data_IF_702016895175
#
_entry.id   IF_702016895175
#
_cell.length_a   1.000
_cell.length_b   1.000
_cell.length_c   1.000
_cell.angle_alpha   90.00
_cell.angle_beta   90.00
_cell.angle_gamma   90.00
#
_symmetry.space_group_name_H-M   'P 1'
#
loop_
_entity.id
_entity.type
_entity.pdbx_description
1 polymer ?
#
# COMPACT_ATOMS: atom_id res chain seq x y z
N UNK A 1 -30.78 -7.66 1.83
CA UNK A 1 -30.22 -7.46 0.89
C UNK A 1 -29.15 -6.56 0.98
N UNK A 2 -28.08 -5.98 0.66
CA UNK A 2 -27.14 -5.45 0.38
C UNK A 2 -27.07 -4.92 -1.33
N UNK A 3 -27.51 -4.08 -1.44
CA UNK A 3 -27.40 -3.69 -2.82
C UNK A 3 -25.94 -2.72 -3.02
N UNK A 4 -24.67 -3.51 -3.58
CA UNK A 4 -23.81 -3.21 -3.63
C UNK A 4 -23.97 -1.92 -5.18
N UNK A 5 -23.82 -0.69 -4.56
CA UNK A 5 -24.51 0.43 -5.98
C UNK A 5 -23.07 0.94 -6.12
N UNK A 6 -21.89 0.59 -5.30
CA UNK A 6 -20.70 1.28 -5.18
C UNK A 6 -19.56 0.65 -5.55
N UNK A 7 -19.64 0.00 -6.74
CA UNK A 7 -18.48 -0.78 -7.11
C UNK A 7 -18.57 -0.48 -8.85
N UNK A 8 -17.53 -0.35 -9.30
CA UNK A 8 -17.46 -0.91 -10.69
C UNK A 8 -16.07 -1.93 -11.26
N UNK A 9 -16.70 -2.43 -12.09
CA UNK A 9 -15.41 -3.64 -12.66
C UNK A 9 -15.02 -3.57 -13.67
N UNK A 10 -13.60 -3.40 -14.04
CA UNK A 10 -13.19 -2.75 -15.27
C UNK A 10 -12.12 -3.82 -15.55
N UNK A 11 -12.47 -4.51 -16.88
CA UNK A 11 -12.11 -5.71 -17.74
C UNK A 11 -11.13 -5.41 -18.18
N UNK A 12 -9.60 -5.29 -18.53
CA UNK A 12 -8.54 -5.11 -19.30
C UNK A 12 -8.60 -6.48 -20.38
N UNK A 13 -8.65 -5.14 -21.67
CA UNK A 13 -8.20 -6.59 -23.04
C UNK A 13 -6.56 -6.86 -23.15
N UNK A 14 -6.14 -7.17 -24.42
CA UNK A 14 -4.65 -7.50 -24.63
C UNK A 14 -4.08 -6.25 -24.92
N UNK A 15 -4.35 -5.05 -24.50
CA UNK A 15 -3.67 -3.59 -24.85
C UNK A 15 -3.69 -3.09 -23.38
N UNK A 16 -3.93 -3.65 -22.35
CA UNK A 16 -4.08 -3.02 -21.26
C UNK A 16 -3.44 -4.00 -20.13
N UNK A 17 -2.47 -4.14 -19.50
CA UNK A 17 -2.35 -4.68 -18.08
C UNK A 17 -3.18 -4.16 -16.69
N UNK A 18 -3.57 -4.95 -16.41
CA UNK A 18 -4.56 -4.70 -15.22
C UNK A 18 -3.67 -3.88 -14.05
N UNK A 19 -2.38 -4.45 -13.85
CA UNK A 19 -1.75 -3.57 -12.74
C UNK A 19 -1.40 -2.49 -13.28
N UNK A 20 -1.34 -2.29 -14.50
CA UNK A 20 -0.72 -0.96 -15.36
C UNK A 20 -2.20 0.01 -14.89
N UNK A 21 -3.34 -0.17 -14.90
CA UNK A 21 -4.61 0.34 -15.08
C UNK A 21 -4.44 0.69 -13.03
N UNK A 22 -4.46 -0.25 -12.50
CA UNK A 22 -4.35 -0.32 -11.18
C UNK A 22 -3.55 0.99 -10.62
N UNK A 23 -2.24 1.19 -11.24
CA UNK A 23 -1.13 1.70 -10.93
C UNK A 23 -1.68 3.47 -11.04
N UNK A 24 -1.87 3.49 -11.94
CA UNK A 24 -2.55 5.10 -12.80
C UNK A 24 -3.76 5.17 -11.73
N UNK A 25 -4.52 4.48 -11.43
CA UNK A 25 -5.88 4.96 -10.62
C UNK A 25 -5.77 5.11 -9.12
N UNK A 26 -4.83 4.07 -8.88
CA UNK A 26 -4.25 4.81 -7.14
C UNK A 26 -3.54 5.86 -6.56
N UNK A 27 -2.38 5.75 -7.91
CA UNK A 27 -1.42 6.95 -8.00
C UNK A 27 -1.97 8.04 -8.84
N UNK A 28 -1.55 7.74 -10.32
CA UNK A 28 -1.53 9.51 -11.09
C UNK A 28 -2.81 10.01 -11.47
N UNK A 29 -3.71 8.98 -11.45
CA UNK A 29 -4.88 9.50 -11.13
C UNK A 29 -6.02 10.07 -10.07
N UNK A 30 -5.34 9.98 -9.01
CA UNK A 30 -6.15 10.46 -7.86
C UNK A 30 -6.24 11.74 -7.63
N UNK A 31 -5.76 12.52 -7.73
CA UNK A 31 -6.51 14.06 -8.08
C UNK A 31 -7.05 14.30 -9.20
N UNK A 32 -7.42 13.59 -9.72
CA UNK A 32 -8.58 14.07 -10.89
C UNK A 32 -9.77 12.99 -10.43
N UNK A 33 -9.83 12.28 -9.65
CA UNK A 33 -11.28 11.51 -9.00
C UNK A 33 -11.53 12.15 -8.05
N UNK A 34 -10.37 12.99 -7.03
CA UNK A 34 -10.87 13.66 -6.50
C UNK A 34 -11.64 14.97 -6.84
N UNK A 35 -11.47 15.65 -7.95
CA UNK A 35 -11.87 16.36 -8.50
C UNK A 35 -12.96 16.48 -9.20
N UNK A 36 -13.54 15.33 -9.40
CA UNK A 36 -14.76 14.68 -10.20
C UNK A 36 -15.97 14.48 -8.92
N UNK A 37 -15.16 13.99 -7.64
CA UNK A 37 -16.16 14.00 -6.17
C UNK A 37 -16.78 15.27 -5.57
N UNK A 38 -18.33 15.15 -6.24
CA UNK A 38 -19.11 16.43 -5.37
C UNK A 38 -19.69 15.51 -4.57
N UNK A 39 -19.26 16.14 -3.56
CA UNK A 39 -20.31 16.46 -2.59
C UNK A 39 -19.58 16.21 -0.75
N UNK A 40 -19.64 16.97 0.07
CA UNK A 40 -19.37 16.71 1.12
C UNK A 40 -18.99 15.48 2.23
N UNK A 41 -19.93 14.70 1.85
CA UNK A 41 -20.36 13.42 2.88
C UNK A 41 -20.25 11.98 2.16
N UNK A 42 -20.64 11.67 0.55
CA UNK A 42 -20.25 10.74 0.11
C UNK A 42 -19.34 10.75 -1.23
N UNK A 43 -18.20 10.36 -1.36
CA UNK A 43 -17.33 10.44 -2.59
C UNK A 43 -17.62 9.77 -3.54
N UNK A 44 -18.82 9.61 -4.60
CA UNK A 44 -18.52 9.08 -5.40
C UNK A 44 -18.95 9.26 -7.00
N UNK A 45 -18.40 8.48 -7.95
CA UNK A 45 -18.30 8.49 -9.51
C UNK A 45 -19.07 8.06 -9.75
N UNK A 46 -19.94 9.32 -10.46
CA UNK A 46 -21.42 8.38 -11.47
C UNK A 46 -20.37 7.20 -12.41
N UNK A 47 -21.58 6.80 -12.34
CA UNK A 47 -21.10 5.42 -13.54
C UNK A 47 -21.26 6.10 -14.93
N UNK A 48 -21.95 7.20 -15.45
CA UNK A 48 -21.55 8.17 -16.72
C UNK A 48 -20.24 8.66 -16.88
N UNK A 49 -19.82 9.27 -15.37
CA UNK A 49 -18.25 9.37 -16.00
C UNK A 49 -17.02 8.37 -15.39
N UNK A 50 -17.52 7.18 -15.89
CA UNK A 50 -16.60 6.41 -15.38
C UNK A 50 -16.57 5.93 -16.69
N UNK A 51 -17.55 5.34 -17.42
CA UNK A 51 -17.18 5.12 -19.10
C UNK A 51 -16.45 6.37 -19.75
N UNK A 52 -16.80 7.31 -19.24
CA UNK A 52 -15.47 8.37 -20.73
C UNK A 52 -14.05 8.82 -19.79
N UNK A 53 -13.48 7.94 -18.93
CA UNK A 53 -12.36 8.33 -18.48
C UNK A 53 -11.17 7.93 -19.57
N UNK A 54 -10.01 9.03 -19.68
CA UNK A 54 -9.16 8.69 -20.73
C UNK A 54 -7.95 8.15 -19.87
N UNK A 55 -7.12 7.65 -20.21
CA UNK A 55 -6.24 7.22 -19.40
C UNK A 55 -4.76 7.13 -20.48
N UNK A 56 -3.71 7.38 -20.06
CA UNK A 56 -2.50 6.78 -20.77
C UNK A 56 -2.75 5.49 -21.37
N UNK A 57 -2.43 5.36 -22.47
CA UNK A 57 -2.20 3.59 -23.01
C UNK A 57 -1.13 3.92 -24.46
N UNK A 58 0.24 3.27 -23.05
CA UNK A 58 1.30 3.35 -24.12
C UNK A 58 1.28 1.71 -24.78
N UNK A 59 2.43 1.19 -25.26
CA UNK A 59 2.51 0.14 -25.76
C UNK A 59 2.37 -1.08 -24.52
N UNK A 60 2.28 -2.13 -24.70
CA UNK A 60 2.55 -3.14 -23.90
C UNK A 60 3.78 -3.29 -23.15
N UNK A 61 4.39 -3.33 -23.69
CA UNK A 61 5.75 -3.39 -23.58
C UNK A 61 5.96 -2.26 -22.63
N UNK A 62 5.86 -1.06 -22.39
CA UNK A 62 6.03 0.19 -21.53
C UNK A 62 5.32 -0.05 -20.48
N UNK A 63 4.02 -0.72 -20.72
CA UNK A 63 3.33 -0.82 -19.80
C UNK A 63 3.80 -1.76 -18.46
N UNK A 64 4.96 -3.09 -18.72
CA UNK A 64 5.12 -3.87 -18.26
C UNK A 64 6.82 -3.51 -17.43
N UNK A 65 7.25 -2.72 -18.20
CA UNK A 65 8.63 -2.03 -17.85
C UNK A 65 7.93 -0.81 -16.43
N UNK A 66 7.06 -0.46 -16.42
CA UNK A 66 6.33 0.89 -15.46
C UNK A 66 6.06 0.03 -14.03
N UNK A 67 5.06 -0.77 -14.74
CA UNK A 67 4.78 -1.88 -13.63
C UNK A 67 5.93 -2.73 -12.88
N UNK A 68 6.95 -2.98 -13.64
CA UNK A 68 8.42 -3.81 -13.14
C UNK A 68 8.67 -2.59 -12.19
N UNK A 69 8.98 -1.41 -12.76
CA UNK A 69 9.44 -0.62 -12.20
C UNK A 69 9.26 -0.76 -10.74
N UNK A 70 7.54 -0.15 -10.42
CA UNK A 70 7.03 0.13 -9.27
C UNK A 70 6.91 -1.13 -8.14
N UNK A 71 6.92 -2.31 -8.78
CA UNK A 71 7.08 -3.57 -7.89
C UNK A 71 7.96 -3.80 -7.41
N UNK A 72 9.29 -3.21 -7.73
CA UNK A 72 10.85 -3.59 -7.81
C UNK A 72 10.98 -2.59 -6.15
N UNK A 73 10.03 -1.16 -6.87
CA UNK A 73 10.57 -0.19 -5.67
C UNK A 73 9.57 -0.39 -3.97
N UNK A 74 8.30 -1.24 -4.41
CA UNK A 74 7.32 -1.80 -3.66
C UNK A 74 7.80 -2.83 -2.76
N UNK A 75 8.95 -4.00 -3.44
CA UNK A 75 9.25 -4.47 -2.93
C UNK A 75 10.03 -4.33 -1.80
N UNK A 76 11.67 -3.78 -1.81
CA UNK A 76 12.21 -3.44 -0.85
C UNK A 76 11.43 -2.40 -0.14
N UNK A 77 10.45 -1.51 0.26
CA UNK A 77 9.94 -1.23 0.79
C UNK A 77 9.41 -2.11 1.83
N UNK A 78 9.09 -3.41 1.72
CA UNK A 78 8.22 -4.63 2.30
C UNK A 78 9.31 -5.21 2.76
N UNK A 79 10.40 -4.96 2.40
CA UNK A 79 11.79 -5.80 2.73
C UNK A 79 12.00 -4.97 4.16
N UNK A 80 12.17 -3.79 3.73
CA UNK A 80 12.87 -3.10 4.92
C UNK A 80 11.06 -2.96 6.20
N UNK A 81 10.32 -3.39 5.70
CA UNK A 81 9.29 -3.46 6.80
C UNK A 81 9.38 -4.37 8.15
N UNK A 82 9.96 -5.89 6.91
CA UNK A 82 9.74 -6.94 7.00
C UNK A 82 11.05 -6.92 8.40
N UNK A 83 12.04 -6.69 7.93
CA UNK A 83 13.22 -6.74 8.97
C UNK A 83 12.93 -5.54 10.41
N UNK A 84 12.39 -4.42 9.91
CA UNK A 84 12.03 -3.65 11.18
C UNK A 84 11.05 -4.24 12.06
N UNK A 85 9.75 -5.07 11.74
CA UNK A 85 8.84 -5.95 12.49
C UNK A 85 10.09 -6.61 13.12
N UNK A 86 11.00 -7.88 12.54
CA UNK A 86 11.58 -8.58 13.48
C UNK A 86 12.34 -8.05 14.18
N UNK A 87 13.32 -6.44 13.95
CA UNK A 87 13.80 -6.11 15.07
C UNK A 87 13.40 -5.26 15.92
N UNK A 88 11.73 -5.03 15.83
CA UNK A 88 11.14 -4.33 17.25
C UNK A 88 10.88 -5.77 17.72
N UNK A 89 10.47 -6.80 17.68
CA UNK A 89 10.36 -8.13 18.09
C UNK A 89 11.56 -8.46 19.23
N UNK A 90 12.77 -8.49 18.64
CA UNK A 90 14.06 -8.90 19.38
C UNK A 90 14.40 -7.64 20.62
N UNK A 91 14.28 -6.91 20.07
CA UNK A 91 14.07 -5.55 20.58
C UNK A 91 13.44 -5.80 22.22
N UNK A 92 12.18 -5.90 22.15
CA UNK A 92 11.34 -6.66 23.12
C UNK A 92 11.69 -8.26 23.88
N UNK A 93 12.10 -8.96 23.02
CA UNK A 93 12.74 -10.01 24.02
C UNK A 93 14.00 -9.73 24.67
N UNK A 94 14.93 -9.36 24.15
CA UNK A 94 16.38 -8.76 24.90
C UNK A 94 15.77 -7.59 26.20
N UNK A 95 15.06 -6.60 26.00
CA UNK A 95 14.67 -6.08 26.86
C UNK A 95 14.05 -6.88 28.56
N UNK A 96 12.93 -8.04 27.78
CA UNK A 96 12.18 -8.92 28.60
C UNK A 96 13.94 -9.89 29.60
N UNK A 97 14.33 -10.41 29.17
CA UNK A 97 15.21 -10.83 29.47
C UNK A 97 16.61 -10.23 30.61
N UNK A 98 16.76 -8.73 29.86
CA UNK A 98 17.51 -8.11 30.97
C UNK A 98 16.79 -7.42 32.12
N UNK A 99 15.36 -7.56 32.07
CA UNK A 99 14.39 -6.97 33.25
C UNK A 99 14.75 -8.53 34.13
N UNK A 100 14.65 -9.85 33.44
CA UNK A 100 14.62 -10.92 34.03
C UNK A 100 15.92 -11.11 34.83
N UNK A 101 16.80 -10.80 34.42
CA UNK A 101 18.03 -11.44 34.86
C UNK A 101 18.78 -9.86 36.11
N UNK A 102 18.22 -8.81 36.02
CA UNK A 102 18.04 -8.23 36.84
C UNK A 102 17.28 -8.59 37.91
N UNK A 103 15.77 -9.05 37.64
CA UNK A 103 15.30 -9.74 39.11
C UNK A 103 15.72 -10.70 39.64
N UNK A 104 16.29 -11.77 38.93
CA UNK A 104 16.65 -12.78 39.29
C UNK A 104 18.04 -12.46 39.76
N UNK A 105 18.78 -11.33 39.89
CA UNK A 105 19.76 -10.99 40.80
C UNK A 105 21.12 -11.83 39.58
N UNK A 106 20.98 -11.88 38.12
CA UNK A 106 22.14 -12.30 37.74
C UNK A 106 22.84 -10.81 37.18
N UNK A 107 21.98 -9.84 37.08
CA UNK A 107 22.77 -8.79 36.67
C UNK A 107 22.77 -7.48 37.95
N UNK A 108 23.72 -7.19 38.16
CA UNK A 108 23.44 -6.22 39.46
C UNK A 108 23.27 -4.83 39.23
N UNK A 109 22.09 -4.26 39.02
CA UNK A 109 21.77 -3.14 38.51
C UNK A 109 21.85 -2.14 40.11
N UNK A 110 22.78 -2.07 40.99
CA UNK A 110 23.10 -1.11 42.23
C UNK A 110 23.92 -0.24 41.92
N UNK A 111 24.82 -0.12 40.80
CA UNK A 111 25.45 0.95 40.58
C UNK A 111 25.34 1.99 39.22
N UNK A 112 24.31 1.81 38.69
CA UNK A 112 23.90 2.40 37.54
C UNK A 112 23.25 3.71 38.13
N UNK A 113 23.62 4.47 38.60
CA UNK A 113 23.01 6.04 38.94
C UNK A 113 24.36 7.04 38.22
#
# INVERSE_FOLDING_TARGET
MATSQHFAAWICGDRLLPEYLWLLFTGAMQPYFDSLTNGSTLRTIGMSIIGGFRIPLPPVSEQVQIVQTARDQTGKIDELMAETARFIELSRERRSALITAAVTGQIDVRGAA
#
